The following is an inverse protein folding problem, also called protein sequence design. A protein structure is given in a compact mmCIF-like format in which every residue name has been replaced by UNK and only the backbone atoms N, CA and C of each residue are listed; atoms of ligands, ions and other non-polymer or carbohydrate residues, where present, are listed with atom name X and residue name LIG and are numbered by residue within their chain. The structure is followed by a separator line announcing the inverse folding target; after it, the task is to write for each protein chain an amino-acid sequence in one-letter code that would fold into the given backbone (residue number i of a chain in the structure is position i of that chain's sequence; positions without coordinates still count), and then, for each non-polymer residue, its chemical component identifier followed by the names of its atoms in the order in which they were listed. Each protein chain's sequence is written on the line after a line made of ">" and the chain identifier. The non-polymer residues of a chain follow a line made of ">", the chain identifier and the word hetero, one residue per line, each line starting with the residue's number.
data_IF_362349214325
#
_entry.id   IF_362349214325
#
_cell.length_a   1.000
_cell.length_b   1.000
_cell.length_c   1.000
_cell.angle_alpha   90.00
_cell.angle_beta   90.00
_cell.angle_gamma   90.00
#
_symmetry.space_group_name_H-M   'P 1'
#
loop_
_entity.id
_entity.type
_entity.pdbx_description
1 polymer ?
#
# COMPACT_ATOMS: atom_id res chain seq x y z
N UNK A 1 40.72 -31.39 -2.22
CA UNK A 1 40.34 -30.00 -1.40
C UNK A 1 39.47 -31.07 -0.18
N UNK A 2 39.69 -30.55 1.15
CA UNK A 2 38.89 -31.30 2.17
C UNK A 2 37.03 -30.19 2.05
N UNK A 3 35.74 -30.56 1.82
CA UNK A 3 34.58 -29.87 1.90
C UNK A 3 34.72 -29.13 3.54
N UNK A 4 33.85 -28.24 3.58
CA UNK A 4 33.95 -27.60 4.96
C UNK A 4 33.09 -28.55 5.68
N UNK A 5 32.68 -28.81 6.84
CA UNK A 5 31.80 -29.54 7.49
C UNK A 5 30.46 -29.13 7.48
N UNK A 6 30.10 -27.64 6.57
CA UNK A 6 28.91 -27.04 6.34
C UNK A 6 28.31 -27.59 5.42
N UNK A 7 29.35 -27.63 4.51
CA UNK A 7 28.60 -27.96 2.59
C UNK A 7 28.40 -29.48 3.02
N UNK A 8 29.06 -30.45 4.07
CA UNK A 8 28.73 -31.68 3.95
C UNK A 8 27.50 -31.83 4.66
N UNK A 9 26.77 -31.23 5.55
CA UNK A 9 25.63 -30.96 6.66
C UNK A 9 24.65 -30.48 5.56
N UNK A 10 24.75 -29.47 4.78
CA UNK A 10 24.08 -29.32 4.10
C UNK A 10 23.31 -30.22 2.97
N UNK A 11 24.19 -30.50 2.82
CA UNK A 11 24.20 -32.25 1.75
C UNK A 11 23.22 -33.41 1.96
N UNK A 12 24.03 -33.77 3.61
CA UNK A 12 23.18 -34.65 4.18
C UNK A 12 21.98 -33.95 4.37
N UNK A 13 21.59 -33.01 5.13
CA UNK A 13 20.30 -32.33 5.00
C UNK A 13 19.06 -32.80 4.03
N UNK A 14 19.85 -32.09 2.68
CA UNK A 14 18.56 -32.02 1.74
C UNK A 14 18.64 -33.76 0.86
N UNK A 15 19.38 -34.98 1.23
CA UNK A 15 19.18 -36.20 0.90
C UNK A 15 18.19 -36.38 1.85
N UNK A 16 18.07 -36.27 3.60
CA UNK A 16 17.22 -36.77 3.87
C UNK A 16 16.02 -36.08 3.93
N UNK A 17 15.79 -34.79 3.85
CA UNK A 17 14.37 -33.92 3.89
C UNK A 17 14.23 -33.60 2.82
N UNK A 18 14.82 -33.38 1.49
CA UNK A 18 14.43 -32.85 0.33
C UNK A 18 14.47 -33.67 -0.66
N UNK A 19 14.28 -35.35 -0.40
CA UNK A 19 14.05 -36.20 -1.12
C UNK A 19 13.01 -37.41 -1.11
N UNK A 20 12.26 -37.30 -1.64
CA UNK A 20 11.61 -36.82 -2.66
C UNK A 20 11.06 -34.71 -2.25
N UNK A 21 11.08 -34.03 -2.92
CA UNK A 21 11.26 -32.41 -3.05
C UNK A 21 10.12 -32.07 -2.55
N UNK A 22 9.77 -31.70 -1.16
CA UNK A 22 8.70 -31.50 -0.23
C UNK A 22 7.65 -30.87 -1.07
N UNK A 23 6.08 -31.20 -1.17
CA UNK A 23 5.48 -29.90 -1.85
C UNK A 23 4.49 -29.41 -0.23
N UNK A 24 4.73 -28.20 -0.38
CA UNK A 24 3.66 -27.22 0.37
C UNK A 24 3.22 -26.56 -0.10
N UNK A 25 2.07 -25.72 0.70
CA UNK A 25 0.64 -24.40 0.09
C UNK A 25 0.94 -23.18 0.35
N UNK A 26 2.58 -22.99 1.41
CA UNK A 26 2.84 -21.88 0.79
C UNK A 26 4.40 -22.43 2.21
N UNK A 27 5.29 -21.06 1.95
CA UNK A 27 6.76 -20.96 2.24
C UNK A 27 6.77 -21.19 4.07
N UNK A 28 5.26 -20.63 4.74
CA UNK A 28 5.35 -21.07 6.18
C UNK A 28 5.28 -22.29 6.63
N UNK A 29 4.58 -22.90 5.33
CA UNK A 29 4.64 -24.71 5.47
C UNK A 29 5.50 -25.58 5.40
N UNK A 30 6.62 -24.94 4.57
CA UNK A 30 7.53 -25.50 4.06
C UNK A 30 8.44 -25.20 5.33
N UNK A 31 8.50 -24.27 5.95
CA UNK A 31 9.63 -23.72 6.67
C UNK A 31 9.26 -24.40 8.21
N UNK A 32 7.75 -24.82 8.13
CA UNK A 32 7.46 -25.86 8.93
C UNK A 32 7.90 -27.04 9.53
N UNK A 33 8.07 -27.82 8.17
CA UNK A 33 8.33 -29.46 7.57
C UNK A 33 10.09 -29.19 7.95
N UNK A 34 10.68 -27.80 7.50
CA UNK A 34 11.92 -27.91 7.01
C UNK A 34 12.57 -27.52 9.13
N UNK A 35 11.82 -26.81 9.59
CA UNK A 35 12.28 -27.26 11.35
C UNK A 35 11.75 -28.57 12.01
N UNK A 36 10.96 -29.17 11.47
CA UNK A 36 10.54 -30.57 11.86
C UNK A 36 11.82 -31.37 11.84
N UNK A 37 12.66 -31.63 10.91
CA UNK A 37 13.93 -32.13 10.08
C UNK A 37 14.82 -31.60 10.32
N UNK A 38 14.99 -30.61 11.17
CA UNK A 38 15.98 -30.24 12.07
C UNK A 38 15.74 -30.39 13.29
N UNK A 39 14.59 -30.32 14.00
CA UNK A 39 14.65 -30.77 15.67
C UNK A 39 14.65 -32.57 15.14
N UNK A 40 14.37 -33.44 14.21
CA UNK A 40 14.57 -34.32 14.02
C UNK A 40 16.42 -35.26 13.96
N UNK A 41 16.79 -34.29 13.34
CA UNK A 41 18.30 -34.15 13.19
C UNK A 41 19.50 -34.05 14.35
N UNK A 42 18.55 -32.58 15.41
CA UNK A 42 18.94 -32.93 16.76
C UNK A 42 19.22 -34.44 17.49
N UNK A 43 18.50 -35.39 17.17
CA UNK A 43 18.66 -36.61 17.95
C UNK A 43 19.92 -37.70 17.31
N UNK A 44 20.31 -36.90 16.33
CA UNK A 44 20.94 -37.92 15.67
C UNK A 44 22.44 -38.17 16.13
N UNK A 45 23.08 -39.32 16.37
CA UNK A 45 24.35 -39.50 16.68
C UNK A 45 25.24 -39.62 15.37
N UNK A 46 26.40 -38.51 15.53
CA UNK A 46 27.18 -38.82 14.44
C UNK A 46 28.27 -39.67 14.85
N UNK A 47 29.09 -40.55 13.83
CA UNK A 47 29.44 -41.26 14.30
C UNK A 47 31.08 -41.18 14.35
N UNK A 48 31.70 -41.70 15.91
CA UNK A 48 32.91 -41.04 16.49
C UNK A 48 32.57 -40.34 17.83
N UNK A 49 30.93 -40.01 17.36
CA UNK A 49 31.16 -38.62 18.86
C UNK A 49 29.64 -39.64 19.97
N UNK A 50 30.67 -39.29 21.14
CA UNK A 50 29.54 -39.61 21.97
C UNK A 50 27.88 -39.29 22.53
N UNK A 51 28.11 -37.71 22.42
CA UNK A 51 26.70 -37.17 22.19
C UNK A 51 25.86 -36.92 20.91
N UNK A 52 24.80 -36.59 21.08
CA UNK A 52 23.88 -36.35 20.40
C UNK A 52 23.81 -35.06 19.79
N UNK A 53 23.42 -34.40 18.68
CA UNK A 53 23.62 -33.07 18.28
C UNK A 53 22.87 -32.33 19.00
N UNK A 54 21.71 -32.39 19.56
CA UNK A 54 20.96 -31.90 20.59
C UNK A 54 21.59 -31.47 21.67
N UNK A 55 22.27 -32.91 22.56
CA UNK A 55 22.87 -32.47 23.48
C UNK A 55 24.51 -32.01 23.36
N UNK A 56 24.86 -32.11 22.26
CA UNK A 56 26.14 -31.13 21.67
C UNK A 56 25.61 -29.44 21.64
N UNK A 57 24.63 -29.37 21.14
CA UNK A 57 24.40 -27.83 20.66
C UNK A 57 23.69 -27.25 22.26
N UNK A 58 23.25 -28.16 23.08
CA UNK A 58 22.79 -27.33 24.30
C UNK A 58 23.88 -26.95 25.22
N UNK A 59 25.21 -27.90 25.35
CA UNK A 59 26.14 -27.19 25.70
C UNK A 59 27.00 -26.33 25.29
N UNK A 60 27.24 -25.95 23.62
CA UNK A 60 27.49 -25.25 23.00
C UNK A 60 27.00 -23.35 22.98
N UNK A 61 25.92 -23.43 23.66
CA UNK A 61 25.08 -22.19 23.32
C UNK A 61 25.44 -21.63 24.43
N UNK A 62 25.70 -22.23 25.40
CA UNK A 62 26.08 -21.40 26.76
C UNK A 62 27.90 -20.85 26.06
N UNK A 63 28.22 -21.11 25.23
CA UNK A 63 29.44 -20.52 24.93
C UNK A 63 29.53 -19.53 23.70
N UNK A 64 28.19 -19.41 22.76
CA UNK A 64 27.62 -18.59 22.23
C UNK A 64 28.01 -17.17 22.05
N UNK A 65 28.39 -15.88 21.51
CA UNK A 65 28.14 -15.08 22.07
C UNK A 65 26.72 -14.24 21.83
N UNK A 66 26.74 -13.14 22.25
CA UNK A 66 25.44 -12.68 21.90
C UNK A 66 25.03 -11.96 20.65
N UNK A 67 23.69 -12.03 20.04
CA UNK A 67 23.40 -11.57 19.04
C UNK A 67 23.73 -10.43 18.53
N UNK A 68 23.94 -9.83 17.66
CA UNK A 68 24.14 -8.07 17.49
C UNK A 68 22.60 -7.65 17.32
N UNK A 69 22.72 -6.32 18.12
CA UNK A 69 21.33 -5.90 18.22
C UNK A 69 20.96 -5.66 16.74
N UNK A 70 21.29 -5.19 15.59
CA UNK A 70 21.09 -4.79 14.14
C UNK A 70 21.17 -6.59 13.47
N UNK A 71 20.19 -6.84 13.01
CA UNK A 71 19.63 -7.86 12.22
C UNK A 71 20.78 -7.59 10.80
N UNK A 72 20.88 -9.19 10.35
CA UNK A 72 21.97 -8.75 8.90
C UNK A 72 21.47 -8.22 8.12
N UNK A 73 21.85 -7.62 7.63
CA UNK A 73 20.85 -6.80 6.07
C UNK A 73 21.17 -7.92 5.03
N UNK A 74 20.16 -8.78 4.75
CA UNK A 74 20.11 -10.17 3.80
C UNK A 74 19.66 -9.47 2.01
N UNK A 75 19.65 -8.30 2.00
CA UNK A 75 19.43 -7.64 0.63
C UNK A 75 20.31 -7.48 -0.39
N UNK A 76 20.08 -8.46 -1.24
CA UNK A 76 20.94 -8.61 -2.70
C UNK A 76 20.96 -7.26 -3.38
N UNK A 77 21.91 -6.27 -3.29
CA UNK A 77 21.92 -5.05 -3.59
C UNK A 77 22.11 -5.38 -5.23
N UNK A 78 21.12 -4.44 -6.35
CA UNK A 78 21.91 -4.10 -7.49
C UNK A 78 21.44 -2.99 -8.08
N UNK A 79 22.48 -2.36 -9.09
CA UNK A 79 22.13 -1.18 -9.40
C UNK A 79 21.20 -0.91 -10.85
N UNK A 80 20.37 -0.32 -10.80
CA UNK A 80 19.62 -0.51 -12.35
C UNK A 80 19.53 1.05 -12.37
N UNK A 81 19.38 1.93 -13.67
CA UNK A 81 19.01 3.01 -14.47
C UNK A 81 17.57 2.89 -15.07
N UNK A 82 16.70 3.36 -14.24
CA UNK A 82 15.21 4.10 -14.72
C UNK A 82 14.92 4.18 -16.15
N UNK A 83 13.81 2.75 -16.70
CA UNK A 83 13.96 2.97 -17.93
C UNK A 83 12.57 4.41 -18.23
N UNK A 84 12.00 4.61 -19.70
CA UNK A 84 11.72 5.60 -20.51
C UNK A 84 10.31 5.38 -20.24
N UNK A 85 9.17 4.14 -19.61
CA UNK A 85 8.40 3.63 -18.67
C UNK A 85 8.40 3.89 -17.16
N UNK A 86 9.65 4.74 -16.48
CA UNK A 86 9.44 5.04 -15.15
C UNK A 86 9.53 3.58 -14.37
N UNK A 87 10.35 2.44 -14.71
CA UNK A 87 10.49 1.11 -14.54
C UNK A 87 12.05 0.86 -14.43
N UNK A 88 12.17 -0.10 -13.22
CA UNK A 88 13.35 -0.71 -12.85
C UNK A 88 13.52 -2.14 -13.56
N UNK A 89 14.28 -2.67 -14.24
CA UNK A 89 14.47 -4.12 -14.54
C UNK A 89 15.66 -4.65 -13.55
N UNK A 90 14.85 -6.00 -12.88
CA UNK A 90 15.36 -6.61 -11.67
C UNK A 90 15.68 -8.43 -12.09
N UNK A 91 16.30 -8.17 -12.42
CA UNK A 91 16.31 -10.01 -13.10
C UNK A 91 15.29 -10.37 -14.61
N UNK A 92 14.45 -11.19 -14.33
CA UNK A 92 13.88 -10.92 -15.75
C UNK A 92 12.35 -10.07 -15.40
N UNK A 93 12.03 -9.41 -14.69
CA UNK A 93 11.34 -8.72 -13.99
C UNK A 93 11.04 -7.09 -14.08
N UNK A 94 10.13 -6.36 -14.15
CA UNK A 94 10.03 -4.90 -14.26
C UNK A 94 9.21 -4.72 -13.03
N UNK A 95 9.66 -3.31 -12.60
CA UNK A 95 8.80 -2.67 -11.53
C UNK A 95 8.69 -1.29 -11.35
N UNK A 96 7.63 -0.54 -11.36
CA UNK A 96 8.09 0.70 -11.50
C UNK A 96 8.21 1.26 -10.27
N UNK A 97 8.38 2.98 -10.49
CA UNK A 97 9.34 3.40 -9.52
C UNK A 97 8.94 5.22 -9.75
N UNK A 98 8.74 5.84 -8.80
CA UNK A 98 8.54 7.56 -9.18
C UNK A 98 9.49 8.33 -9.44
N UNK A 99 10.61 7.47 -9.58
CA UNK A 99 12.01 8.52 -10.52
C UNK A 99 11.49 8.55 -11.53
N UNK A 100 12.40 9.60 -12.31
CA UNK A 100 12.59 10.09 -13.82
C UNK A 100 13.22 9.41 -14.35
N UNK A 101 12.89 8.75 -15.59
CA UNK A 101 13.57 7.83 -16.69
C UNK A 101 14.82 8.89 -16.53
N UNK A 102 16.10 7.54 -17.19
CA UNK A 102 17.73 8.15 -17.23
C UNK A 102 17.81 8.25 -15.65
N UNK A 103 17.47 8.16 -14.49
CA UNK A 103 18.13 8.34 -13.40
C UNK A 103 18.93 6.79 -12.65
N UNK A 104 19.97 6.69 -12.05
CA UNK A 104 20.40 5.53 -11.38
C UNK A 104 19.69 5.53 -10.13
N UNK A 105 19.52 4.19 -9.67
CA UNK A 105 18.75 4.16 -8.33
C UNK A 105 19.82 2.71 -7.75
N UNK A 106 19.87 2.76 -6.66
CA UNK A 106 19.88 1.17 -6.11
C UNK A 106 18.39 0.69 -5.58
N UNK A 107 19.05 -0.98 -6.00
CA UNK A 107 18.06 -1.96 -5.76
C UNK A 107 18.06 -2.73 -4.65
N UNK A 108 17.58 -2.79 -3.36
CA UNK A 108 17.74 -3.66 -2.17
C UNK A 108 16.79 -4.84 -2.57
N UNK A 109 17.44 -6.08 -3.14
CA UNK A 109 16.41 -7.21 -3.20
C UNK A 109 16.60 -8.43 -1.76
N UNK A 110 15.54 -8.27 -1.38
CA UNK A 110 15.00 -9.34 -0.34
C UNK A 110 14.73 -10.89 -1.22
N UNK A 111 13.90 -11.34 -0.09
CA UNK A 111 13.22 -13.12 -0.58
C UNK A 111 11.93 -12.38 -0.34
N UNK A 112 11.30 -11.42 0.14
CA UNK A 112 9.39 -11.38 -0.49
C UNK A 112 9.18 -10.12 -1.10
N UNK A 113 10.31 -9.10 -0.98
CA UNK A 113 10.15 -7.42 -1.53
C UNK A 113 11.15 -7.45 -1.80
N UNK A 114 11.31 -5.96 -2.74
CA UNK A 114 12.11 -4.93 -3.03
C UNK A 114 12.16 -3.13 -3.00
N UNK A 115 13.40 -3.19 -2.86
CA UNK A 115 13.12 -1.68 -2.59
C UNK A 115 14.12 -0.80 -3.44
N UNK A 116 13.79 0.21 -4.12
CA UNK A 116 14.18 1.25 -4.65
C UNK A 116 14.81 2.32 -3.95
N UNK A 117 15.80 2.51 -3.90
CA UNK A 117 16.62 4.26 -3.14
C UNK A 117 17.17 4.79 -4.34
N UNK A 118 16.96 5.74 -3.82
CA UNK A 118 17.40 7.17 -4.48
C UNK A 118 17.55 7.95 -3.41
N UNK A 119 19.15 8.90 -4.41
CA UNK A 119 19.07 10.07 -2.68
C UNK A 119 19.09 9.48 -1.22
N UNK A 120 19.79 8.35 -1.45
CA UNK A 120 19.65 7.58 0.59
C UNK A 120 18.44 7.39 0.71
N UNK A 121 16.72 7.72 0.31
CA UNK A 121 15.86 7.32 0.51
C UNK A 121 15.04 6.19 -0.30
N UNK A 122 13.77 5.40 0.27
CA UNK A 122 13.50 4.73 -0.38
C UNK A 122 12.20 4.97 -1.07
N UNK A 123 12.05 4.96 -2.02
CA UNK A 123 10.90 5.90 -3.54
C UNK A 123 9.97 5.16 -3.40
N UNK A 124 10.64 3.43 -3.43
CA UNK A 124 9.71 2.63 -3.93
C UNK A 124 9.64 1.45 -3.12
N UNK A 125 8.61 0.54 -3.09
CA UNK A 125 8.42 -1.09 -2.34
C UNK A 125 7.74 -1.93 -3.34
N UNK A 126 8.15 -2.81 -3.43
CA UNK A 126 7.18 -3.76 -4.54
C UNK A 126 7.21 -4.91 -3.74
N UNK A 127 6.34 -5.97 -3.90
CA UNK A 127 6.75 -7.71 -3.37
C UNK A 127 7.14 -8.03 -4.64
N UNK A 128 8.03 -8.89 -4.31
CA UNK A 128 9.08 -9.72 -4.94
C UNK A 128 8.42 -10.56 -6.13
N UNK A 129 8.27 -10.62 -7.46
CA UNK A 129 7.76 -11.46 -8.49
C UNK A 129 9.27 -12.53 -8.21
N UNK A 130 8.59 -14.41 -8.41
CA UNK A 130 9.48 -15.03 -8.85
C UNK A 130 8.86 -15.39 -10.22
N UNK A 131 7.67 -15.08 -11.00
CA UNK A 131 7.18 -15.43 -12.03
C UNK A 131 8.46 -14.58 -13.16
N UNK A 132 9.00 -15.36 -14.69
CA UNK A 132 9.36 -14.49 -15.26
C UNK A 132 8.90 -13.21 -16.13
N UNK A 133 9.43 -12.32 -16.47
CA UNK A 133 9.01 -11.17 -17.61
C UNK A 133 7.35 -10.51 -17.35
N UNK A 134 7.45 -10.47 -16.04
CA UNK A 134 6.31 -9.86 -15.20
C UNK A 134 6.88 -8.19 -15.20
N UNK A 135 5.75 -7.59 -15.50
CA UNK A 135 5.39 -6.30 -14.60
C UNK A 135 4.34 -5.97 -13.80
N UNK A 136 5.59 -5.57 -12.98
CA UNK A 136 4.39 -4.88 -11.28
C UNK A 136 4.72 -3.68 -11.52
N UNK A 137 3.34 -2.92 -11.38
CA UNK A 137 3.22 -1.66 -11.90
C UNK A 137 2.57 -0.88 -10.54
N UNK A 138 3.00 0.35 -9.76
CA UNK A 138 2.15 0.59 -8.87
C UNK A 138 1.58 2.35 -10.05
N UNK A 139 0.13 2.25 -9.69
CA UNK A 139 -0.59 3.43 -10.10
C UNK A 139 0.00 4.67 -9.74
N UNK A 140 0.13 5.17 -8.24
CA UNK A 140 0.80 5.62 -7.68
C UNK A 140 2.11 6.50 -8.03
N UNK A 141 3.19 5.57 -8.74
CA UNK A 141 4.39 6.15 -9.12
C UNK A 141 3.93 6.77 -10.62
N UNK A 142 2.59 7.10 -11.20
CA UNK A 142 2.05 7.23 -12.83
C UNK A 142 1.14 8.31 -12.32
N UNK A 143 0.75 8.86 -11.57
CA UNK A 143 0.31 10.18 -10.84
C UNK A 143 0.15 11.18 -11.76
N UNK A 144 1.99 11.77 -11.67
CA UNK A 144 2.06 13.21 -12.20
C UNK A 144 2.36 13.36 -13.41
N UNK A 145 2.36 11.82 -14.39
CA UNK A 145 2.16 11.73 -15.81
C UNK A 145 0.87 11.62 -16.21
N UNK A 146 0.80 11.27 -15.70
CA UNK A 146 -1.41 10.74 -15.90
C UNK A 146 -2.22 11.79 -15.86
N UNK A 147 -1.65 13.23 -15.32
CA UNK A 147 -2.27 14.47 -14.34
C UNK A 147 -2.03 15.29 -15.94
N UNK A 148 -0.93 15.17 -16.70
CA UNK A 148 -0.71 15.77 -17.85
C UNK A 148 -1.15 14.87 -18.68
N UNK A 149 -1.18 13.53 -18.86
CA UNK A 149 -1.97 12.86 -19.88
C UNK A 149 -3.24 11.91 -19.36
N UNK A 150 -4.47 12.69 -18.60
CA UNK A 150 -5.34 12.18 -18.38
C UNK A 150 -6.04 11.12 -18.98
N UNK A 151 -6.39 11.07 -20.54
CA UNK A 151 -6.76 10.04 -21.28
C UNK A 151 -6.18 8.90 -21.28
N UNK A 152 -4.96 8.66 -20.64
CA UNK A 152 -3.87 7.74 -20.89
C UNK A 152 -4.60 6.61 -19.33
N UNK A 153 -4.94 7.28 -18.18
CA UNK A 153 -5.66 6.75 -16.96
C UNK A 153 -6.32 5.48 -17.41
N UNK A 154 -7.71 5.19 -18.15
CA UNK A 154 -8.93 4.82 -18.60
C UNK A 154 -7.84 2.76 -19.09
N UNK A 155 -6.75 3.43 -19.74
CA UNK A 155 -6.29 2.16 -20.40
C UNK A 155 -4.38 2.01 -19.92
N UNK A 156 -4.68 2.29 -18.55
CA UNK A 156 -3.08 2.17 -18.21
C UNK A 156 -3.32 0.13 -17.46
N UNK A 157 -2.06 -0.27 -17.84
CA UNK A 157 -1.72 -1.40 -17.02
C UNK A 157 -1.64 -1.21 -15.58
N UNK A 158 -1.56 -0.18 -15.21
CA UNK A 158 -1.14 0.13 -13.51
C UNK A 158 -2.51 0.07 -12.75
N UNK A 159 -3.32 0.36 -13.79
CA UNK A 159 -5.08 0.50 -13.31
C UNK A 159 -5.45 -0.72 -13.29
N UNK A 160 -5.04 -1.54 -14.38
CA UNK A 160 -5.87 -2.85 -14.34
C UNK A 160 -5.16 -3.73 -12.91
N UNK A 161 -3.62 -3.68 -12.75
CA UNK A 161 -3.09 -4.40 -11.43
C UNK A 161 -3.96 -4.05 -10.37
N UNK A 162 -3.85 -2.43 -10.06
CA UNK A 162 -4.81 -1.86 -9.27
C UNK A 162 -6.01 -2.47 -9.23
N UNK A 163 -6.76 -2.73 -9.83
CA UNK A 163 -8.38 -3.26 -10.07
C UNK A 163 -8.42 -4.59 -9.04
N UNK A 164 -7.64 -5.68 -10.22
CA UNK A 164 -6.85 -6.73 -10.09
C UNK A 164 -6.85 -7.10 -8.22
N UNK A 165 -5.84 -5.92 -7.67
CA UNK A 165 -5.05 -6.30 -6.25
C UNK A 165 -6.51 -5.50 -5.11
N UNK A 166 -7.54 -5.62 -5.79
CA UNK A 166 -8.64 -4.99 -5.04
C UNK A 166 -8.26 -3.38 -4.43
N UNK A 167 -6.78 -2.76 -5.04
CA UNK A 167 -7.15 -1.06 -4.80
C UNK A 167 -7.71 -0.17 -4.99
N UNK A 168 -8.45 -0.86 -6.15
CA UNK A 168 -9.79 -0.24 -6.54
C UNK A 168 -10.77 -0.59 -6.21
N UNK A 169 -11.65 0.30 -5.35
CA UNK A 169 -13.28 -0.60 -5.00
C UNK A 169 -13.86 0.28 -6.51
N UNK A 170 -15.21 -0.31 -6.27
CA UNK A 170 -16.15 0.46 -7.04
C UNK A 170 -17.01 1.65 -6.69
N UNK A 171 -16.28 2.13 -6.31
CA UNK A 171 -16.48 3.42 -5.19
C UNK A 171 -15.94 4.65 -6.17
N UNK A 172 -14.58 3.88 -6.44
CA UNK A 172 -13.63 4.98 -7.35
C UNK A 172 -14.14 4.76 -8.73
N UNK A 173 -14.79 3.83 -9.29
CA UNK A 173 -15.22 4.11 -10.88
C UNK A 173 -16.80 5.29 -10.38
N UNK A 174 -17.74 5.18 -9.38
CA UNK A 174 -18.34 5.34 -9.32
C UNK A 174 -18.35 7.10 -9.20
N UNK A 175 -17.09 7.69 -8.93
CA UNK A 175 -16.99 9.02 -8.46
C UNK A 175 -16.38 9.15 -9.77
N UNK A 176 -15.63 8.28 -10.43
CA UNK A 176 -15.02 8.94 -11.75
C UNK A 176 -16.25 9.43 -12.50
N UNK A 177 -16.77 8.29 -12.50
CA UNK A 177 -18.14 8.71 -13.52
C UNK A 177 -18.62 9.95 -13.64
N UNK A 178 -19.15 9.77 -12.24
CA UNK A 178 -19.72 11.51 -12.14
C UNK A 178 -18.84 12.66 -12.34
N UNK A 179 -17.56 12.56 -12.40
CA UNK A 179 -16.63 13.49 -12.29
C UNK A 179 -16.50 13.70 -13.61
N UNK A 180 -16.55 12.75 -14.68
CA UNK A 180 -16.80 13.16 -15.86
C UNK A 180 -17.92 13.43 -16.42
N UNK A 181 -19.27 13.05 -16.10
CA UNK A 181 -20.43 13.35 -16.65
C UNK A 181 -20.89 15.42 -16.15
N UNK A 182 -19.57 15.58 -15.02
CA UNK A 182 -19.89 17.29 -14.30
C UNK A 182 -18.89 17.60 -15.13
N UNK A 183 -17.88 17.34 -15.38
CA UNK A 183 -16.54 18.01 -15.89
C UNK A 183 -15.91 17.64 -17.24
N UNK A 184 -16.73 16.67 -18.03
CA UNK A 184 -15.82 16.14 -18.98
C UNK A 184 -14.64 15.33 -18.65
N UNK A 185 -14.39 14.42 -19.38
CA UNK A 185 -13.55 13.15 -19.95
C UNK A 185 -12.29 13.65 -18.97
N UNK A 186 -11.82 14.78 -19.70
CA UNK A 186 -10.17 15.10 -19.45
C UNK A 186 -10.09 15.70 -17.78
N UNK A 187 -11.29 17.05 -17.53
CA UNK A 187 -11.42 17.79 -16.16
C UNK A 187 -11.21 16.26 -15.36
N UNK A 188 -12.21 15.76 -15.54
CA UNK A 188 -13.19 14.78 -14.49
C UNK A 188 -11.46 13.55 -14.04
N UNK A 189 -11.07 13.33 -14.69
CA UNK A 189 -10.02 12.12 -15.00
C UNK A 189 -8.99 12.95 -14.08
N UNK A 190 -8.56 14.15 -14.45
CA UNK A 190 -8.06 14.98 -13.38
C UNK A 190 -8.00 15.08 -12.12
N UNK A 191 -9.59 15.65 -11.90
CA UNK A 191 -10.08 15.39 -10.54
C UNK A 191 -10.03 13.45 -9.75
N UNK A 192 -10.10 13.15 -10.53
CA UNK A 192 -9.90 12.04 -9.92
C UNK A 192 -8.59 11.46 -9.42
N UNK A 193 -7.60 11.65 -10.74
CA UNK A 193 -6.18 11.83 -10.10
C UNK A 193 -5.88 12.46 -8.97
N UNK A 194 -6.37 13.78 -8.16
CA UNK A 194 -6.06 14.63 -7.48
C UNK A 194 -6.76 13.87 -6.09
N UNK A 195 -7.68 13.57 -6.34
CA UNK A 195 -8.17 12.45 -5.12
C UNK A 195 -7.45 11.79 -4.80
N UNK A 196 -6.45 10.58 -5.81
CA UNK A 196 -5.61 9.64 -5.78
C UNK A 196 -4.80 9.50 -4.62
N UNK A 197 -4.04 10.94 -5.22
CA UNK A 197 -2.51 11.72 -4.42
C UNK A 197 -2.97 12.23 -3.25
N UNK A 198 -4.02 12.49 -2.80
CA UNK A 198 -4.42 12.63 -1.42
C UNK A 198 -4.02 11.29 -1.08
N UNK A 199 -3.83 10.45 -1.04
CA UNK A 199 -3.65 9.20 -0.83
C UNK A 199 -2.07 8.89 -0.17
N UNK A 200 -1.26 10.21 -0.67
CA UNK A 200 0.26 10.09 -0.15
C UNK A 200 0.11 10.73 0.96
N UNK A 201 -0.55 12.06 0.86
CA UNK A 201 -1.01 12.89 2.57
C UNK A 201 -1.56 12.11 3.44
N UNK A 202 -2.95 11.40 3.34
CA UNK A 202 -3.71 10.87 4.34
C UNK A 202 -3.82 9.35 3.92
N UNK A 203 -3.10 8.72 3.52
CA UNK A 203 -3.09 7.21 3.25
C UNK A 203 -4.43 6.55 2.47
N UNK A 204 -3.59 5.74 2.02
CA UNK A 204 -5.01 5.44 0.89
C UNK A 204 -5.84 4.27 1.53
N UNK A 205 -5.67 4.27 2.60
CA UNK A 205 -7.59 3.40 3.17
C UNK A 205 -8.55 4.47 3.79
N UNK A 206 -8.05 5.97 4.40
CA UNK A 206 -8.46 6.81 4.52
C UNK A 206 -9.04 7.72 3.13
N UNK A 207 -8.35 7.62 2.32
CA UNK A 207 -9.29 8.14 1.35
C UNK A 207 -10.48 7.01 0.60
N UNK A 208 -10.08 5.99 0.63
CA UNK A 208 -11.35 5.28 0.12
C UNK A 208 -12.26 5.39 0.95
N UNK A 209 -12.18 5.74 2.42
CA UNK A 209 -13.38 5.39 3.06
C UNK A 209 -13.87 7.12 2.91
N UNK A 210 -13.18 8.05 2.38
CA UNK A 210 -13.82 9.31 2.29
C UNK A 210 -14.41 9.43 0.98
N UNK A 211 -13.87 8.59 -0.28
CA UNK A 211 -14.49 8.39 -1.13
C UNK A 211 -15.88 7.52 -1.30
N UNK A 212 -16.10 6.52 -0.80
CA UNK A 212 -17.35 5.40 0.07
C UNK A 212 -18.42 6.58 0.67
N UNK A 213 -17.87 7.48 1.41
CA UNK A 213 -18.29 8.31 2.19
C UNK A 213 -19.14 9.09 1.34
N UNK A 214 -18.13 9.78 0.38
CA UNK A 214 -19.03 11.14 -0.43
C UNK A 214 -19.88 10.55 -1.54
N UNK A 215 -19.42 9.16 -2.07
CA UNK A 215 -20.55 8.42 -2.99
C UNK A 215 -21.84 8.32 -2.40
N UNK A 216 -22.00 7.62 -1.19
CA UNK A 216 -23.44 7.46 -0.32
C UNK A 216 -24.05 9.01 -0.30
N UNK A 217 -22.87 9.95 -0.05
CA UNK A 217 -23.83 11.32 -0.14
C UNK A 217 -24.31 11.96 -1.35
N UNK A 218 -23.96 11.20 -2.33
CA UNK A 218 -24.10 12.13 -3.58
C UNK A 218 -23.04 13.17 -3.98
N UNK A 219 -22.25 13.41 -2.98
CA UNK A 219 -20.98 14.02 -3.26
C UNK A 219 -19.97 14.20 -4.37
N UNK A 220 -19.93 14.64 -5.30
CA UNK A 220 -18.96 14.11 -6.53
C UNK A 220 -17.66 15.19 -7.11
N UNK A 221 -17.48 16.03 -5.84
CA UNK A 221 -16.26 17.14 -5.62
C UNK A 221 -14.94 16.72 -4.82
N UNK A 222 -13.97 16.73 -5.51
CA UNK A 222 -12.65 16.54 -4.76
C UNK A 222 -12.61 17.20 -3.55
N UNK A 223 -13.00 19.02 -3.54
CA UNK A 223 -13.10 19.41 -2.11
C UNK A 223 -13.64 18.67 -0.98
N UNK A 224 -14.63 18.34 -1.51
CA UNK A 224 -15.64 17.81 -0.29
C UNK A 224 -15.05 16.51 0.24
N UNK A 225 -14.02 15.60 -0.69
CA UNK A 225 -13.47 14.46 -0.71
C UNK A 225 -12.34 14.55 0.77
N UNK A 226 -11.48 15.77 0.21
CA UNK A 226 -10.33 16.48 1.07
C UNK A 226 -10.99 17.05 2.17
N UNK A 227 -12.38 17.93 2.28
CA UNK A 227 -12.91 17.88 3.90
C UNK A 227 -13.21 16.82 4.38
N UNK A 228 -13.55 16.37 4.29
CA UNK A 228 -14.03 14.57 4.56
C UNK A 228 -12.48 13.97 5.72
N UNK A 229 -12.12 14.37 4.66
CA UNK A 229 -10.44 13.76 5.40
C UNK A 229 -9.80 14.37 6.15
N UNK A 230 -9.91 15.94 6.29
CA UNK A 230 -9.45 16.50 7.32
C UNK A 230 -10.25 16.60 9.05
N UNK A 231 -11.80 16.43 8.08
CA UNK A 231 -12.90 15.95 9.62
C UNK A 231 -12.75 14.83 10.19
N UNK A 232 -11.95 13.73 9.19
CA UNK A 232 -12.04 12.54 9.96
C UNK A 232 -11.08 12.52 11.25
N UNK A 233 -9.75 13.17 11.04
CA UNK A 233 -8.87 13.62 12.16
C UNK A 233 -9.28 14.18 13.10
N UNK A 234 -10.10 15.20 12.88
CA UNK A 234 -11.00 16.20 14.14
C UNK A 234 -11.81 15.30 15.06
N UNK A 235 -12.27 15.00 15.54
CA UNK A 235 -12.90 14.13 17.00
C UNK A 235 -13.31 15.80 17.11
N UNK A 236 -14.73 16.16 16.53
CA UNK A 236 -15.49 16.88 16.75
C UNK A 236 -16.24 16.47 18.44
N UNK A 237 -15.31 17.80 19.09
CA UNK A 237 -16.16 17.73 20.60
C UNK A 237 -17.62 17.80 20.27
N UNK A 238 -18.50 16.58 20.88
CA UNK A 238 -19.76 16.48 20.44
C UNK A 238 -19.91 17.76 21.83
N UNK A 239 -19.73 18.56 21.58
CA UNK A 239 -20.64 19.96 22.58
C UNK A 239 -21.93 19.78 22.82
N UNK A 240 -21.83 18.82 24.00
CA UNK A 240 -23.17 18.78 24.75
C UNK A 240 -23.40 20.35 24.88
N UNK A 241 -24.73 20.73 24.32
CA UNK A 241 -25.23 21.71 24.85
C UNK A 241 -25.54 22.07 26.18
N UNK A 242 -24.70 22.11 26.97
CA UNK A 242 -24.98 22.28 28.74
C UNK A 242 -26.42 23.33 28.48
N UNK A 243 -27.73 22.80 29.05
CA UNK A 243 -28.73 23.44 28.61
C UNK A 243 -28.40 24.85 30.02
N UNK A 244 -28.01 25.98 28.92
CA UNK A 244 -28.03 27.22 29.52
C UNK A 244 -29.36 27.24 30.00
N UNK A 245 -29.77 27.22 30.81
CA UNK A 245 -30.97 27.98 31.34
C UNK A 245 -30.97 29.43 31.55
N UNK A 246 -32.09 29.71 30.45
CA UNK A 246 -32.75 30.73 30.00
C UNK A 246 -31.76 31.47 28.62
N UNK A 247 -31.78 30.25 27.90
CA UNK A 247 -31.71 30.85 26.63
C UNK A 247 -32.74 30.68 25.57
N UNK A 248 -34.05 30.40 26.22
CA UNK A 248 -35.59 30.42 25.64
C UNK A 248 -36.17 31.29 25.50
N UNK A 249 -35.52 32.24 26.63
CA UNK A 249 -36.00 34.05 26.09
C UNK A 249 -35.45 34.05 24.93
N UNK A 250 -34.41 33.68 23.89
CA UNK A 250 -34.40 34.22 22.55
C UNK A 250 -34.58 33.39 22.06
N UNK A 251 -35.10 32.39 22.22
CA UNK A 251 -36.22 32.00 20.82
C UNK A 251 -37.13 32.49 20.48
N UNK A 252 -36.93 32.79 19.23
CA UNK A 252 -37.51 33.60 18.02
C UNK A 252 -38.21 32.03 17.41
N UNK A 253 -39.40 32.53 17.10
CA UNK A 253 -40.34 32.18 15.72
C UNK A 253 -39.43 31.64 14.85
N UNK A 254 -39.19 31.18 13.78
CA UNK A 254 -38.76 30.64 12.52
C UNK A 254 -39.32 32.05 12.06
N UNK A 255 -39.27 32.68 11.05
CA UNK A 255 -39.28 33.64 10.03
C UNK A 255 -40.26 33.28 8.80
N UNK A 256 -41.64 33.37 9.63
CA UNK A 256 -42.44 33.02 8.01
C UNK A 256 -42.17 33.49 6.93
N UNK A 257 -41.98 33.00 5.73
CA UNK A 257 -41.83 33.67 4.50
C UNK A 257 -42.90 34.07 4.21
N UNK A 258 -44.05 33.72 4.58
CA UNK A 258 -45.15 34.92 3.68
C UNK A 258 -45.39 36.05 4.19
N UNK A 259 -44.57 36.67 5.38
CA UNK A 259 -44.42 38.03 5.78
C UNK A 259 -43.79 38.40 4.65
N UNK A 260 -42.53 38.20 3.88
CA UNK A 260 -41.67 38.97 2.42
C UNK A 260 -42.86 38.64 1.41
N UNK A 261 -43.74 37.45 1.31
CA UNK A 261 -44.37 37.68 0.06
C UNK A 261 -45.75 39.09 0.25
N UNK A 262 -45.76 39.88 1.33
CA UNK A 262 -46.68 40.47 1.19
C UNK A 262 -46.12 42.38 0.74
N UNK A 263 -44.30 42.18 0.88
CA UNK A 263 -43.76 43.14 0.25
C UNK A 263 -44.04 42.88 -1.23
N UNK A 264 -44.07 42.06 -1.60
CA UNK A 264 -44.21 42.01 -3.58
C UNK A 264 -45.35 42.08 -4.24
N UNK A 265 -46.21 42.08 -3.23
CA UNK A 265 -47.77 42.72 -2.93
C UNK A 265 -47.86 44.28 -3.62
N UNK A 266 -46.52 45.15 -2.67
CA UNK A 266 -47.10 46.28 -2.62
C UNK A 266 -46.18 47.52 -3.91
N UNK A 267 -45.79 46.39 -4.84
CA UNK A 267 -45.00 47.09 -5.84
C UNK A 267 -46.20 47.10 -7.09
N UNK A 268 -47.49 46.79 -7.24
CA UNK A 268 -48.77 46.91 -8.18
C UNK A 268 -49.72 47.32 -8.14
N UNK A 269 -49.18 48.74 -7.29
CA UNK A 269 -50.20 49.86 -7.04
C UNK A 269 -49.54 51.48 -7.21
N UNK A 270 -48.51 51.63 -8.18
CA UNK A 270 -48.59 53.30 -8.87
C UNK A 270 -47.92 53.10 -9.69
N UNK A 271 -48.92 53.16 -10.79
CA UNK A 271 -48.96 53.98 -12.04
C UNK A 271 -50.40 54.74 -12.16
N UNK A 272 -50.71 56.39 -12.17
CA UNK A 272 -51.53 56.47 -12.64
C UNK A 272 -51.26 56.43 -14.20
#
# INVERSE_FOLDING_TARGET
>A
MRRGGVEGENGYFRRNHWVPVPKAASLEVLNDLLLMGCREDERRLIDGRTQRVGQAMAEERDHLLALPEEAFDLAEISFSVVDGGGCVRIKTNTYSTPVGPGTPVRVNVYPAHLEVWHDGRCVARHERCYSRRQQILDLEHYLDVLERKPGAMAGSTALEQWRRAGRWPASFDALWQRLIERQGRQSGTRAMIAVIQLGKEFGHDAVRQAVDSAVKLGCSDSAAIRYLLTCAGQQRPVLEVAEIGGLTRYDRPMPCLRGYDRLLDQDQEVVP
#
